data_IF_784230053823
#
_entry.id   IF_784230053823
#
_cell.length_a   1.000
_cell.length_b   1.000
_cell.length_c   1.000
_cell.angle_alpha   90.00
_cell.angle_beta   90.00
_cell.angle_gamma   90.00
#
_symmetry.space_group_name_H-M   'P 1'
#
loop_
_entity.id
_entity.type
_entity.pdbx_description
1 polymer ?
#
# COMPACT_ATOMS: atom_id res chain seq x y z
N UNK A 1 -7.83 18.06 10.37
CA UNK A 1 -7.73 16.73 10.46
C UNK A 1 -6.90 15.57 9.84
N UNK A 2 -5.45 15.26 10.13
CA UNK A 2 -4.39 14.64 9.45
C UNK A 2 -4.77 13.49 9.17
N UNK A 3 -5.14 12.92 8.06
CA UNK A 3 -5.23 11.53 7.32
C UNK A 3 -4.01 10.76 7.03
N UNK A 4 -3.58 10.29 8.17
CA UNK A 4 -2.38 9.85 8.34
C UNK A 4 -2.42 7.94 8.18
N UNK A 5 -1.48 7.45 7.29
CA UNK A 5 -1.41 6.04 7.22
C UNK A 5 -0.54 5.75 8.69
N UNK A 6 -1.88 4.80 9.41
CA UNK A 6 -1.48 3.92 10.52
C UNK A 6 -0.72 2.78 10.08
N UNK A 7 0.28 2.49 10.56
CA UNK A 7 1.00 1.30 10.31
C UNK A 7 0.16 0.33 11.07
N UNK A 8 -0.01 -0.98 10.30
CA UNK A 8 -1.10 -2.27 10.76
C UNK A 8 -0.15 -2.69 12.00
N UNK A 9 -0.93 -2.95 13.13
CA UNK A 9 -0.16 -3.83 14.08
C UNK A 9 0.63 -5.04 13.55
N UNK A 10 1.13 -5.77 14.52
CA UNK A 10 1.78 -7.18 14.07
C UNK A 10 0.67 -8.46 13.58
N UNK A 11 -0.36 -8.29 14.47
CA UNK A 11 -1.73 -9.16 14.46
C UNK A 11 -2.37 -8.84 13.13
N UNK A 12 -2.68 -7.55 12.72
CA UNK A 12 -3.62 -7.21 11.08
C UNK A 12 -2.68 -7.65 10.40
N UNK A 13 -1.33 -7.04 10.75
CA UNK A 13 -0.24 -7.97 9.53
C UNK A 13 -0.35 -9.31 9.09
N UNK A 14 -0.46 -10.18 10.38
CA UNK A 14 -0.82 -11.93 10.13
C UNK A 14 -2.24 -12.43 9.69
N UNK A 15 -3.05 -11.22 10.05
CA UNK A 15 -4.69 -11.64 9.65
C UNK A 15 -4.64 -10.75 8.16
N UNK A 16 -4.26 -9.88 7.57
CA UNK A 16 -4.16 -9.65 6.10
C UNK A 16 -3.49 -10.62 5.56
N UNK A 17 -2.02 -10.77 5.75
CA UNK A 17 -0.84 -11.96 4.96
C UNK A 17 -2.12 -13.26 5.01
N UNK A 18 -2.93 -13.54 6.22
CA UNK A 18 -3.60 -15.07 6.10
C UNK A 18 -4.42 -15.28 5.23
N UNK A 19 -5.07 -13.88 4.93
CA UNK A 19 -6.38 -14.20 3.71
C UNK A 19 -6.51 -13.55 2.73
N UNK A 20 -4.92 -13.31 2.27
CA UNK A 20 -4.49 -13.31 1.02
C UNK A 20 -3.89 -14.89 0.63
N UNK A 21 -3.40 -15.58 1.60
CA UNK A 21 -3.03 -16.89 1.36
C UNK A 21 -1.41 -16.73 1.37
N UNK A 22 -0.93 -15.86 1.65
CA UNK A 22 0.81 -15.55 2.03
C UNK A 22 1.48 -15.77 3.44
N UNK A 23 1.64 -16.89 2.94
CA UNK A 23 2.60 -17.64 4.32
C UNK A 23 4.16 -16.59 5.13
N UNK A 24 4.15 -15.49 4.59
CA UNK A 24 4.72 -14.64 5.29
C UNK A 24 5.13 -13.08 4.90
N UNK A 25 5.27 -12.23 5.50
CA UNK A 25 5.29 -11.01 4.92
C UNK A 25 7.26 -10.56 4.02
N UNK A 26 6.77 -10.46 3.18
CA UNK A 26 7.70 -10.30 2.43
C UNK A 26 7.55 -9.02 1.68
N UNK A 27 8.89 -8.28 1.33
CA UNK A 27 9.68 -7.18 0.73
C UNK A 27 8.79 -6.89 -0.71
N UNK A 28 8.38 -5.94 -0.69
CA UNK A 28 7.68 -5.63 -2.27
C UNK A 28 8.57 -4.75 -3.24
N UNK A 29 8.73 -5.14 -4.08
CA UNK A 29 9.82 -4.15 -5.31
C UNK A 29 8.71 -2.93 -5.77
N UNK A 30 9.23 -2.01 -6.26
CA UNK A 30 8.45 -1.00 -7.09
C UNK A 30 7.44 -1.43 -8.41
N UNK A 31 8.03 -2.55 -9.07
CA UNK A 31 7.13 -3.52 -10.07
C UNK A 31 5.63 -3.87 -9.24
N UNK A 32 6.06 -4.41 -8.46
CA UNK A 32 4.85 -5.67 -7.94
C UNK A 32 3.87 -4.34 -6.43
N UNK A 33 4.19 -3.44 -6.17
CA UNK A 33 3.51 -2.35 -5.75
C UNK A 33 2.68 -1.77 -6.90
N UNK A 34 3.16 -1.29 -7.42
CA UNK A 34 2.23 -1.04 -8.83
C UNK A 34 1.36 -1.83 -9.12
N UNK A 35 1.70 -3.18 -9.39
CA UNK A 35 0.99 -4.20 -9.65
C UNK A 35 -0.40 -3.87 -8.40
N UNK A 36 0.09 -4.51 -7.08
CA UNK A 36 -0.66 -4.42 -6.19
C UNK A 36 -1.84 -3.24 -6.26
N UNK A 37 -1.06 -2.08 -6.04
CA UNK A 37 -1.78 -0.72 -5.87
C UNK A 37 -2.12 -0.09 -7.18
N UNK A 38 -1.85 -0.53 -8.23
CA UNK A 38 -2.16 0.19 -9.64
C UNK A 38 -2.31 1.66 -9.81
N UNK A 39 -1.06 2.15 -8.38
CA UNK A 39 -0.99 3.51 -8.65
C UNK A 39 0.95 3.38 -9.15
N UNK A 40 0.48 4.71 -10.00
CA UNK A 40 2.16 5.45 -10.75
C UNK A 40 2.92 5.58 -9.45
N UNK A 41 4.07 5.64 -9.63
CA UNK A 41 4.98 6.10 -8.93
C UNK A 41 5.20 7.41 -8.56
N UNK A 42 4.68 8.50 -9.30
CA UNK A 42 4.51 9.95 -8.87
C UNK A 42 3.41 10.25 -7.97
N UNK A 43 2.12 9.18 -8.23
CA UNK A 43 1.34 9.54 -7.00
C UNK A 43 1.25 8.58 -6.23
N UNK A 44 2.16 7.81 -5.58
CA UNK A 44 2.85 7.22 -4.59
C UNK A 44 3.46 7.99 -3.79
N UNK A 45 4.43 8.72 -4.87
CA UNK A 45 5.33 9.65 -4.04
C UNK A 45 4.33 10.97 -2.98
N UNK A 46 3.35 11.55 -4.10
CA UNK A 46 2.41 12.38 -3.41
C UNK A 46 1.75 11.95 -2.46
N UNK A 47 1.24 10.75 -2.12
CA UNK A 47 0.94 9.96 -1.01
C UNK A 47 1.30 9.76 0.53
N UNK A 48 2.86 9.29 -0.48
CA UNK A 48 3.64 8.81 0.96
C UNK A 48 4.65 10.29 1.52
N UNK A 49 4.53 11.55 0.63
CA UNK A 49 4.56 13.18 1.32
C UNK A 49 3.08 13.76 2.06
N UNK A 50 1.86 13.03 1.40
CA UNK A 50 0.51 13.97 2.29
C UNK A 50 0.57 12.71 3.83
N UNK A 51 1.74 11.42 3.86
CA UNK A 51 1.52 10.63 4.97
C UNK A 51 0.29 9.56 5.08
N UNK A 52 0.38 9.13 3.55
CA UNK A 52 -1.02 8.59 3.48
C UNK A 52 -1.07 7.40 2.92
N UNK A 53 0.44 7.18 2.73
CA UNK A 53 0.88 5.94 2.09
C UNK A 53 1.88 5.31 3.00
N UNK A 54 2.24 3.62 3.39
CA UNK A 54 3.23 2.93 3.05
C UNK A 54 4.72 3.41 3.24
N UNK A 55 5.51 3.82 4.51
CA UNK A 55 6.68 4.10 4.27
C UNK A 55 7.37 3.09 3.17
N UNK A 56 8.33 3.48 2.32
CA UNK A 56 9.32 3.21 1.72
C UNK A 56 10.56 2.30 2.44
N UNK A 57 11.00 1.33 2.80
CA UNK A 57 12.16 0.83 3.14
C UNK A 57 13.52 0.43 2.14
N UNK A 58 14.63 1.91 2.34
CA UNK A 58 15.70 1.60 1.79
C UNK A 58 16.37 0.34 1.85
N UNK A 59 16.60 -0.73 0.78
CA UNK A 59 17.52 -1.24 0.96
C UNK A 59 18.62 -1.39 0.20
N UNK A 60 18.62 -0.35 -0.51
CA UNK A 60 20.07 0.48 -0.90
C UNK A 60 20.33 1.45 -1.92
N UNK A 61 21.20 1.87 -2.26
CA UNK A 61 21.09 3.52 -3.37
C UNK A 61 20.14 3.82 -3.61
N UNK A 62 19.85 2.80 -4.87
CA UNK A 62 18.67 3.19 -5.71
C UNK A 62 17.45 2.73 -5.07
N UNK A 63 17.07 1.38 -4.47
CA UNK A 63 16.14 0.29 -4.17
C UNK A 63 15.58 0.56 -3.19
N UNK A 64 14.18 0.78 -3.58
CA UNK A 64 13.72 0.76 -2.14
C UNK A 64 12.56 -0.64 -2.40
N UNK A 65 11.47 -0.71 -1.19
CA UNK A 65 10.82 -2.15 -0.62
C UNK A 65 9.85 -1.53 -0.02
N UNK A 66 8.70 -2.39 -0.47
CA UNK A 66 7.27 -2.15 0.78
C UNK A 66 7.22 -3.47 1.55
N UNK A 67 6.70 -3.09 2.16
CA UNK A 67 5.64 -4.51 3.27
C UNK A 67 4.86 -5.41 2.19
N UNK A 68 4.70 -6.36 1.64
CA UNK A 68 3.48 -6.72 1.36
C UNK A 68 2.10 -6.47 2.30
N UNK A 69 2.24 -6.45 3.53
CA UNK A 69 1.35 -6.80 4.56
C UNK A 69 1.01 -4.87 4.40
N UNK A 70 1.87 -4.31 4.13
CA UNK A 70 1.37 -2.34 4.67
C UNK A 70 0.87 -1.94 3.00
N UNK A 71 1.13 -2.63 2.03
CA UNK A 71 0.35 -2.60 0.81
C UNK A 71 -0.73 -3.04 0.39
N UNK A 72 -0.95 -3.95 1.06
CA UNK A 72 -2.45 -5.02 1.32
C UNK A 72 -3.56 -4.08 2.02
N UNK A 73 -2.93 -3.57 3.44
CA UNK A 73 -3.66 -2.57 4.57
C UNK A 73 -4.15 -1.22 3.74
N UNK A 74 -3.15 -0.66 3.04
CA UNK A 74 -3.38 0.11 2.21
C UNK A 74 -4.40 0.13 1.41
N UNK A 75 -4.67 -0.85 0.55
CA UNK A 75 -5.38 -1.33 -0.43
C UNK A 75 -6.67 -1.31 0.05
N UNK A 76 -6.95 -2.27 1.26
CA UNK A 76 -8.10 -2.32 1.88
C UNK A 76 -8.06 -1.21 2.49
N UNK A 77 -7.50 -0.23 3.21
CA UNK A 77 -8.35 1.09 3.27
C UNK A 77 -7.91 2.18 2.54
N UNK A 78 -7.99 2.01 1.15
CA UNK A 78 -7.52 3.50 0.70
C UNK A 78 -7.95 4.90 1.43
N UNK A 79 -7.56 5.86 1.55
CA UNK A 79 -7.75 7.45 1.73
C UNK A 79 -8.74 7.82 0.64
N UNK A 80 -9.79 8.44 1.27
CA UNK A 80 -10.96 9.10 0.65
C UNK A 80 -9.99 10.18 -0.03
N UNK A 81 -8.93 10.02 -1.14
CA UNK A 81 -8.38 10.61 -2.05
C UNK A 81 -9.08 11.06 -3.23
N UNK A 82 -9.89 11.95 -3.77
CA UNK A 82 -10.29 11.99 -4.92
C UNK A 82 -9.39 11.45 -6.12
N UNK A 83 -9.69 10.94 -7.28
CA UNK A 83 -8.47 10.66 -7.95
C UNK A 83 -7.68 9.41 -7.79
N UNK A 84 -7.57 8.81 -6.77
CA UNK A 84 -6.60 8.12 -6.78
C UNK A 84 -7.25 6.44 -7.36
N UNK A 85 -7.22 6.18 -8.72
CA UNK A 85 -7.32 4.72 -9.17
C UNK A 85 -6.87 3.87 -8.22
N UNK A 86 -7.93 3.43 -7.60
CA UNK A 86 -8.21 2.52 -6.68
C UNK A 86 -8.54 1.15 -7.50
N UNK A 87 -7.86 0.15 -7.30
CA UNK A 87 -8.62 -1.02 -7.86
C UNK A 87 -9.29 -1.44 -7.31
N UNK A 88 -9.52 -1.58 -5.96
CA UNK A 88 -10.53 -2.14 -4.79
C UNK A 88 -12.00 -1.51 -5.07
N UNK A 89 -11.81 -0.04 -6.00
CA UNK A 89 -12.94 1.05 -6.06
C UNK A 89 -13.83 0.37 -7.00
N UNK A 90 -13.27 -0.02 -8.13
CA UNK A 90 -13.72 -0.42 -9.55
C UNK A 90 -15.01 -1.32 -9.72
N UNK A 91 -16.10 -1.47 -8.31
CA UNK A 91 -17.04 -2.24 -8.94
C UNK A 91 -17.62 -0.78 -7.71
N UNK A 92 -18.33 -0.15 -8.81
CA UNK A 92 -19.83 0.75 -8.71
C UNK A 92 -19.75 1.88 -10.09
N UNK A 93 -20.24 1.16 -11.00
CA UNK A 93 -20.95 2.25 -11.83
C UNK A 93 -22.21 1.16 -12.47
N UNK A 94 -23.25 1.41 -11.90
CA UNK A 94 -24.22 1.06 -12.20
C UNK A 94 -24.91 1.71 -13.41
#
# INVERSE_FOLDING_TARGET
MTIQYNTPTPEERRSILSEYGEPYDRLVREKERHHITSISRTSAWKLENEGRFPARKPLGRNSCAWLLSDLLHWVRNPPTVENINNPYSRKATN
#
